data_IF_456643610768
#
_entry.id   IF_456643610768
#
_cell.length_a   1.000
_cell.length_b   1.000
_cell.length_c   1.000
_cell.angle_alpha   90.00
_cell.angle_beta   90.00
_cell.angle_gamma   90.00
#
_symmetry.space_group_name_H-M   'P 1'
#
loop_
_entity.id
_entity.type
_entity.pdbx_description
1 polymer ?
#
# COMPACT_ATOMS: atom_id res chain seq x y z
N UNK A 1 4.91 -3.48 -11.11
CA UNK A 1 4.63 -5.04 -11.77
C UNK A 1 2.91 -4.68 -11.69
N UNK A 2 2.65 -5.24 -12.98
CA UNK A 2 1.37 -5.40 -13.19
C UNK A 2 0.56 -6.18 -12.26
N UNK A 3 -0.80 -5.43 -11.53
CA UNK A 3 -1.77 -6.20 -11.18
C UNK A 3 -2.47 -7.46 -12.04
N UNK A 4 -2.01 -8.60 -11.60
CA UNK A 4 -2.31 -10.10 -12.06
C UNK A 4 -3.35 -10.65 -11.35
N UNK A 5 -4.56 -10.68 -12.31
CA UNK A 5 -5.73 -11.12 -11.07
C UNK A 5 -6.11 -12.49 -11.22
N UNK A 6 -5.26 -13.08 -11.94
CA UNK A 6 -4.98 -14.93 -11.48
C UNK A 6 -4.49 -14.94 -10.57
N UNK A 7 -3.44 -14.27 -9.51
CA UNK A 7 -2.40 -14.40 -8.74
C UNK A 7 -3.67 -14.84 -7.09
N UNK A 8 -4.62 -13.91 -7.95
CA UNK A 8 -5.75 -13.82 -6.58
C UNK A 8 -6.75 -14.84 -6.01
N UNK A 9 -6.94 -15.61 -4.98
CA UNK A 9 -7.55 -16.27 -4.43
C UNK A 9 -8.89 -16.87 -5.44
N UNK A 10 -9.48 -18.07 -5.06
CA UNK A 10 -10.36 -18.35 -6.10
C UNK A 10 -11.47 -17.78 -6.06
N UNK A 11 -11.71 -17.20 -4.66
CA UNK A 11 -13.37 -16.49 -4.42
C UNK A 11 -13.49 -15.24 -4.44
N UNK A 12 -11.91 -14.79 -4.67
CA UNK A 12 -12.27 -12.91 -4.86
C UNK A 12 -11.87 -12.88 -6.47
N UNK A 13 -11.11 -13.90 -7.14
CA UNK A 13 -11.11 -13.69 -8.29
C UNK A 13 -12.71 -13.89 -8.99
N UNK A 14 -13.30 -14.78 -8.57
CA UNK A 14 -15.08 -14.83 -8.84
C UNK A 14 -15.69 -13.64 -8.56
N UNK A 15 -15.73 -12.86 -7.76
CA UNK A 15 -16.32 -11.78 -6.98
C UNK A 15 -15.66 -10.95 -7.82
N UNK A 16 -14.30 -10.47 -8.23
CA UNK A 16 -13.88 -9.84 -9.16
C UNK A 16 -14.77 -9.91 -10.66
N UNK A 17 -14.79 -10.97 -11.18
CA UNK A 17 -15.43 -11.57 -12.56
C UNK A 17 -16.74 -10.81 -12.83
N UNK A 18 -17.46 -11.56 -11.68
CA UNK A 18 -19.19 -11.18 -11.31
C UNK A 18 -19.16 -9.36 -11.66
N UNK A 19 -18.32 -8.96 -10.41
CA UNK A 19 -18.38 -7.41 -10.60
C UNK A 19 -18.22 -6.60 -11.70
N UNK A 20 -17.10 -7.04 -12.77
CA UNK A 20 -16.49 -6.67 -13.95
C UNK A 20 -17.92 -6.71 -15.48
N UNK A 21 -18.61 -8.36 -15.43
CA UNK A 21 -19.23 -8.64 -15.64
C UNK A 21 -20.67 -7.40 -15.48
N UNK A 22 -20.86 -7.50 -14.44
CA UNK A 22 -22.26 -6.66 -14.17
C UNK A 22 -21.83 -5.24 -14.59
N UNK A 23 -20.58 -4.71 -14.56
CA UNK A 23 -20.12 -3.16 -14.52
C UNK A 23 -20.09 -3.11 -16.44
N UNK A 24 -19.67 -3.97 -17.43
CA UNK A 24 -19.42 -4.01 -18.61
C UNK A 24 -18.09 -3.89 -19.02
N UNK A 25 -16.98 -3.86 -17.64
CA UNK A 25 -15.77 -3.58 -17.91
C UNK A 25 -15.15 -4.69 -17.97
N UNK A 26 -13.73 -4.47 -18.40
CA UNK A 26 -12.42 -5.21 -18.36
C UNK A 26 -12.24 -5.82 -17.18
N UNK A 27 -11.84 -7.50 -16.53
CA UNK A 27 -11.68 -7.68 -14.97
C UNK A 27 -10.18 -6.81 -15.08
N UNK A 28 -8.91 -6.42 -15.27
CA UNK A 28 -8.13 -6.01 -15.26
C UNK A 28 -8.13 -4.39 -14.81
N UNK A 29 -9.29 -3.69 -15.75
CA UNK A 29 -9.48 -2.65 -15.37
C UNK A 29 -10.28 -2.22 -14.02
N UNK A 30 -10.98 -3.35 -13.94
CA UNK A 30 -11.71 -3.47 -12.60
C UNK A 30 -11.33 -3.42 -11.22
N UNK A 31 -9.87 -4.46 -11.24
CA UNK A 31 -9.08 -4.77 -10.39
C UNK A 31 -8.50 -3.58 -10.17
N UNK A 32 -7.98 -2.92 -11.12
CA UNK A 32 -7.62 -1.48 -10.81
C UNK A 32 -8.39 -0.17 -10.05
N UNK A 33 -9.47 -0.23 -10.41
CA UNK A 33 -10.55 0.69 -9.95
C UNK A 33 -10.81 -0.32 -8.70
N UNK A 34 -11.05 -1.03 -8.17
CA UNK A 34 -11.08 -2.03 -6.65
C UNK A 34 -9.64 -1.31 -6.00
N UNK A 35 -9.02 -1.42 -6.29
CA UNK A 35 -7.18 -1.32 -5.16
C UNK A 35 -7.58 0.52 -5.11
N UNK A 36 -8.24 1.18 -6.55
CA UNK A 36 -8.01 2.43 -5.97
C UNK A 36 -8.89 3.19 -4.99
N UNK A 37 -9.82 2.33 -5.19
CA UNK A 37 -11.02 2.42 -4.12
C UNK A 37 -10.49 2.37 -2.99
N UNK A 38 -10.23 0.90 -2.77
CA UNK A 38 -9.32 0.69 -1.13
C UNK A 38 -8.21 1.43 -0.66
N UNK A 39 -7.78 2.05 -1.94
CA UNK A 39 -6.29 2.92 -1.15
C UNK A 39 -6.99 4.44 -0.90
N UNK A 40 -8.20 5.10 -1.55
CA UNK A 40 -8.96 6.58 -0.77
C UNK A 40 -9.79 5.89 0.14
N UNK A 41 -10.14 4.82 0.56
CA UNK A 41 -11.03 4.63 2.13
C UNK A 41 -10.34 4.20 3.15
N UNK A 42 -9.03 3.70 2.99
CA UNK A 42 -8.15 3.27 3.48
C UNK A 42 -6.73 4.83 3.70
N UNK A 43 -6.59 5.56 3.13
CA UNK A 43 -6.00 6.67 2.86
C UNK A 43 -5.61 7.16 4.17
N UNK A 44 -7.40 7.57 5.83
CA UNK A 44 -6.77 8.06 6.39
C UNK A 44 -6.10 7.48 7.27
N UNK A 45 -6.31 6.55 7.77
CA UNK A 45 -5.20 5.46 8.25
C UNK A 45 -3.89 5.39 7.37
N UNK A 46 -3.96 4.92 6.64
CA UNK A 46 -1.90 5.14 5.99
C UNK A 46 -1.55 6.53 6.56
N UNK A 47 -2.28 7.50 5.84
CA UNK A 47 -1.55 8.88 5.80
C UNK A 47 -1.63 8.95 7.80
N UNK A 48 -2.43 8.64 8.71
CA UNK A 48 -1.82 9.06 10.24
C UNK A 48 -0.44 8.08 10.47
N UNK A 49 0.18 6.85 10.12
CA UNK A 49 0.61 6.36 10.11
C UNK A 49 2.12 7.44 9.47
N UNK A 50 2.04 7.79 8.34
CA UNK A 50 3.16 8.66 7.65
C UNK A 50 3.22 9.54 8.59
N UNK A 51 2.17 10.92 9.10
CA UNK A 51 2.60 11.69 10.19
C UNK A 51 3.23 11.73 10.89
N UNK A 52 2.24 9.87 11.78
CA UNK A 52 3.36 9.73 12.84
C UNK A 52 4.82 9.78 12.62
N UNK A 53 5.49 8.88 11.56
CA UNK A 53 6.61 8.71 11.14
C UNK A 53 7.47 9.86 10.57
N UNK A 54 6.85 10.77 10.34
CA UNK A 54 7.62 11.74 9.29
C UNK A 54 8.08 12.92 11.10
N UNK A 55 6.92 12.46 11.61
CA UNK A 55 7.10 13.71 13.27
C UNK A 55 8.52 12.95 13.59
N UNK A 56 8.09 11.95 14.01
CA UNK A 56 9.58 10.61 14.40
C UNK A 56 10.89 10.78 13.63
N UNK A 57 10.78 10.80 12.87
CA UNK A 57 12.26 11.28 11.47
C UNK A 57 12.44 12.91 12.13
N UNK A 58 11.76 13.88 12.02
CA UNK A 58 12.24 15.55 12.09
C UNK A 58 12.39 15.54 13.94
N UNK A 59 11.91 14.48 14.72
CA UNK A 59 12.55 15.04 15.92
C UNK A 59 13.54 14.04 15.80
N UNK A 60 14.19 13.01 15.32
CA UNK A 60 15.16 12.33 15.43
C UNK A 60 16.39 13.21 14.64
N UNK A 61 16.54 13.56 13.86
CA UNK A 61 17.38 14.32 12.69
C UNK A 61 17.58 15.71 12.74
N UNK A 62 16.29 16.46 13.46
CA UNK A 62 16.18 18.21 13.76
C UNK A 62 15.49 18.84 12.44
N UNK A 63 15.44 18.10 11.43
CA UNK A 63 14.98 18.37 10.53
C UNK A 63 13.65 18.41 10.09
N UNK A 64 12.57 19.32 10.07
CA UNK A 64 11.14 19.11 9.52
C UNK A 64 10.78 18.18 8.39
N UNK A 65 10.07 17.50 8.60
CA UNK A 65 9.54 16.70 7.31
C UNK A 65 7.77 16.86 7.80
N UNK A 66 7.31 16.97 6.17
CA UNK A 66 6.12 16.76 6.40
C UNK A 66 5.57 15.40 5.92
N UNK A 67 4.39 15.37 6.06
CA UNK A 67 4.23 13.62 6.05
C UNK A 67 3.73 13.13 4.27
N UNK A 68 3.76 14.51 3.49
CA UNK A 68 3.58 14.07 1.72
C UNK A 68 4.71 14.26 1.38
N UNK A 69 5.81 14.51 2.49
CA UNK A 69 7.10 14.62 1.65
C UNK A 69 7.51 13.02 2.31
N UNK A 70 7.43 12.52 2.80
CA UNK A 70 7.64 11.24 3.81
C UNK A 70 7.26 10.28 2.54
N UNK A 71 5.80 10.23 2.53
CA UNK A 71 5.04 9.67 1.53
C UNK A 71 5.65 9.71 0.24
N UNK A 72 5.75 11.00 -0.07
CA UNK A 72 7.09 10.87 -1.49
C UNK A 72 8.35 10.52 -1.84
N UNK A 73 8.90 10.17 -0.34
CA UNK A 73 9.91 9.56 -0.31
C UNK A 73 10.08 7.92 -0.11
N UNK A 74 9.23 7.32 0.74
CA UNK A 74 8.88 5.99 0.34
C UNK A 74 8.42 5.62 -0.90
N UNK A 75 7.68 6.67 -1.94
CA UNK A 75 7.89 6.24 -3.00
C UNK A 75 8.57 6.04 -4.02
N UNK A 76 9.71 6.75 -4.26
CA UNK A 76 10.98 6.68 -4.43
C UNK A 76 11.78 5.64 -3.78
N UNK A 77 12.24 5.88 -2.65
CA UNK A 77 13.21 5.18 -2.20
C UNK A 77 12.49 4.38 -0.83
N UNK A 78 12.17 3.07 -0.49
CA UNK A 78 11.64 2.60 0.43
C UNK A 78 12.66 2.07 1.33
N UNK A 79 14.36 2.05 0.74
CA UNK A 79 15.42 1.37 1.41
C UNK A 79 15.92 2.90 2.41
N UNK A 80 16.07 3.82 1.90
CA UNK A 80 16.71 5.23 2.27
C UNK A 80 15.56 5.09 3.91
N UNK A 81 14.42 5.16 3.62
CA UNK A 81 13.23 5.23 4.75
C UNK A 81 13.66 4.05 5.94
N UNK A 82 14.25 2.64 5.26
CA UNK A 82 14.19 2.17 6.24
C UNK A 82 15.60 2.43 6.93
N UNK A 83 16.35 2.92 6.29
CA UNK A 83 17.88 2.88 6.94
C UNK A 83 17.22 4.06 8.15
N UNK A 84 16.29 5.34 8.30
CA UNK A 84 16.30 6.34 8.61
C UNK A 84 15.22 6.04 9.75
N UNK A 85 14.88 4.78 9.89
CA UNK A 85 13.67 3.75 10.86
C UNK A 85 13.88 2.69 10.90
N UNK A 86 15.57 2.44 11.79
CA UNK A 86 15.99 1.10 11.83
C UNK A 86 14.82 0.15 12.65
N UNK A 87 14.13 0.99 13.42
CA UNK A 87 13.53 -0.33 14.45
C UNK A 87 11.68 0.22 13.75
N UNK A 88 11.86 0.79 12.90
CA UNK A 88 10.42 0.45 12.36
C UNK A 88 9.61 -1.12 12.20
N UNK A 89 10.74 -1.61 11.74
CA UNK A 89 10.39 -3.48 11.33
C UNK A 89 9.32 -3.16 10.24
N UNK A 90 9.31 -4.41 8.96
CA UNK A 90 8.18 -4.60 8.42
C UNK A 90 7.23 -5.49 9.11
N UNK A 91 5.91 -5.51 9.29
CA UNK A 91 4.31 -6.24 9.70
C UNK A 91 4.67 -7.94 8.87
N UNK A 92 5.14 -7.83 7.32
CA UNK A 92 5.19 -8.86 7.13
C UNK A 92 6.84 -9.24 7.19
N UNK A 93 6.73 -10.77 7.21
CA UNK A 93 8.39 -11.44 6.61
C UNK A 93 8.44 -11.72 4.99
N UNK A 94 9.14 -11.45 4.52
CA UNK A 94 8.69 -11.77 3.00
C UNK A 94 9.28 -13.53 2.87
N UNK A 95 10.19 -14.05 3.81
CA UNK A 95 10.06 -15.31 4.01
C UNK A 95 9.00 -16.16 4.35
N UNK A 96 8.12 -15.65 4.87
CA UNK A 96 6.55 -16.15 5.31
C UNK A 96 5.40 -16.07 4.24
N UNK A 97 4.61 -17.22 4.00
CA UNK A 97 3.62 -16.81 3.47
C UNK A 97 2.45 -15.71 4.08
N UNK A 98 2.05 -14.85 3.33
CA UNK A 98 1.37 -13.78 3.31
C UNK A 98 -0.22 -14.49 3.96
N UNK A 99 -1.12 -13.91 4.28
CA UNK A 99 -2.14 -14.19 5.10
C UNK A 99 -3.24 -14.25 4.19
N UNK A 100 -2.81 -13.76 2.23
CA UNK A 100 -3.89 -13.65 1.01
C UNK A 100 -3.14 -14.62 0.53
N UNK A 101 -2.01 -15.64 1.03
CA UNK A 101 -1.28 -16.16 -0.09
C UNK A 101 -2.23 -17.91 -0.07
#
# INVERSE_FOLDING_TARGET
MPLDPDTLPDYERHLLTAMAYFLGRDPEAQARACLCMYLRQAEPRIMAQVRYYAHRIAADTGQPMEAYELLDAIARSPAEIADLLPDLGLVHDPDQPDVFS
#
